data_IF_610885208021
#
_entry.id   IF_610885208021
#
_cell.length_a   1.000
_cell.length_b   1.000
_cell.length_c   1.000
_cell.angle_alpha   90.00
_cell.angle_beta   90.00
_cell.angle_gamma   90.00
#
_symmetry.space_group_name_H-M   'P 1'
#
loop_
_entity.id
_entity.type
_entity.pdbx_description
1 polymer ?
#
# COMPACT_ATOMS: atom_id res chain seq x y z
N UNK A 1 -10.39 18.16 -39.72
CA UNK A 1 -9.77 17.93 -39.13
C UNK A 1 -9.38 16.32 -38.93
N UNK A 2 -7.76 16.41 -39.69
CA UNK A 2 -7.34 15.53 -39.83
C UNK A 2 -6.52 14.97 -38.74
N UNK A 3 -7.13 13.87 -38.33
CA UNK A 3 -6.00 13.36 -36.74
C UNK A 3 -4.86 12.69 -37.61
N UNK A 4 -3.69 13.26 -37.44
CA UNK A 4 -2.47 12.63 -37.89
C UNK A 4 -2.07 11.97 -37.09
N UNK A 5 -2.52 10.45 -37.75
CA UNK A 5 -1.96 9.47 -36.45
C UNK A 5 -0.01 9.26 -36.66
N UNK A 6 0.50 10.13 -35.99
CA UNK A 6 1.85 10.33 -35.71
C UNK A 6 1.64 8.81 -34.59
N UNK A 7 1.68 7.88 -34.75
CA UNK A 7 1.64 6.69 -33.55
C UNK A 7 3.17 7.10 -33.22
N UNK A 8 3.82 7.56 -31.57
CA UNK A 8 5.44 7.66 -31.55
C UNK A 8 5.77 6.14 -31.61
N UNK A 9 6.76 5.48 -32.09
CA UNK A 9 7.33 4.39 -31.83
C UNK A 9 8.20 4.74 -30.63
N UNK A 10 7.31 3.92 -29.46
CA UNK A 10 8.00 3.93 -28.47
C UNK A 10 9.35 2.98 -28.43
N UNK A 11 10.01 3.31 -28.67
CA UNK A 11 11.68 2.92 -28.83
C UNK A 11 12.26 2.97 -26.94
N UNK A 12 12.70 1.74 -26.77
CA UNK A 12 12.67 0.89 -25.75
C UNK A 12 14.07 1.42 -25.22
N UNK A 13 15.14 1.73 -26.24
CA UNK A 13 15.81 1.97 -25.74
C UNK A 13 16.17 3.85 -25.89
N UNK A 14 14.85 4.39 -25.90
CA UNK A 14 15.16 5.98 -25.52
C UNK A 14 15.52 6.20 -23.94
N UNK A 15 16.63 7.49 -23.70
CA UNK A 15 16.86 7.65 -22.39
C UNK A 15 15.26 7.68 -21.67
N UNK A 16 14.42 8.71 -22.08
CA UNK A 16 13.47 9.08 -22.53
C UNK A 16 12.51 8.12 -21.50
N UNK A 17 12.23 6.57 -22.24
CA UNK A 17 11.53 5.49 -21.90
C UNK A 17 12.00 5.16 -20.82
N UNK A 18 13.43 5.02 -20.16
CA UNK A 18 13.55 4.64 -19.48
C UNK A 18 13.33 5.65 -18.28
N UNK A 19 13.40 6.87 -17.94
CA UNK A 19 12.83 8.00 -17.03
C UNK A 19 11.60 7.91 -16.98
N UNK A 20 11.09 7.99 -17.83
CA UNK A 20 9.22 7.37 -17.74
C UNK A 20 9.10 5.93 -16.78
N UNK A 21 9.58 4.79 -17.31
CA UNK A 21 9.99 3.62 -16.45
C UNK A 21 9.85 3.74 -14.93
N UNK A 22 11.18 4.62 -14.24
CA UNK A 22 11.37 4.80 -13.27
C UNK A 22 10.32 5.94 -12.62
N UNK A 23 9.93 6.96 -12.86
CA UNK A 23 8.92 7.65 -12.53
C UNK A 23 7.44 6.84 -12.54
N UNK A 24 7.51 5.72 -12.98
CA UNK A 24 5.77 4.66 -12.90
C UNK A 24 6.10 4.01 -11.63
N UNK A 25 7.43 3.65 -11.51
CA UNK A 25 8.02 2.71 -10.15
C UNK A 25 7.82 3.38 -9.27
N UNK A 26 8.18 4.91 -9.48
CA UNK A 26 8.02 5.19 -8.02
C UNK A 26 6.98 5.59 -7.76
N UNK A 27 6.15 6.11 -8.40
CA UNK A 27 4.50 6.71 -8.67
C UNK A 27 3.95 5.45 -7.76
N UNK A 28 3.92 4.00 -9.01
CA UNK A 28 3.09 2.67 -8.03
C UNK A 28 3.66 2.36 -6.53
N UNK A 29 5.12 2.42 -5.94
CA UNK A 29 5.05 2.17 -4.92
C UNK A 29 4.15 3.23 -3.79
N UNK A 30 4.60 4.37 -4.19
CA UNK A 30 3.58 5.73 -4.15
C UNK A 30 1.77 4.86 -3.21
N UNK A 31 1.53 4.93 -4.71
CA UNK A 31 0.57 4.50 -5.08
C UNK A 31 -0.14 3.24 -3.36
N UNK A 32 0.83 2.26 -3.87
CA UNK A 32 0.60 0.78 -2.41
C UNK A 32 0.78 1.36 -1.19
N UNK A 33 1.79 2.37 -1.08
CA UNK A 33 2.01 3.07 0.10
C UNK A 33 0.25 3.44 0.79
N UNK A 34 -0.14 4.63 -0.04
CA UNK A 34 -1.25 5.10 0.47
C UNK A 34 -2.71 3.96 0.69
N UNK A 35 -2.13 3.11 -0.34
CA UNK A 35 -3.61 2.53 -0.27
C UNK A 35 -3.33 1.40 0.84
N UNK A 36 -2.44 1.06 1.50
CA UNK A 36 -1.98 0.35 2.96
C UNK A 36 -2.30 1.59 4.28
N UNK A 37 -2.37 2.83 4.13
CA UNK A 37 -2.05 3.68 5.03
C UNK A 37 -3.89 3.89 5.21
N UNK A 38 -4.64 3.33 3.71
CA UNK A 38 -5.93 3.14 3.87
C UNK A 38 -6.34 2.45 4.78
N UNK A 39 -5.74 0.86 4.52
CA UNK A 39 -6.78 -0.04 4.99
C UNK A 39 -6.60 0.18 5.99
N UNK A 40 -5.37 0.14 6.66
CA UNK A 40 -4.91 0.27 8.38
C UNK A 40 -6.15 1.77 8.79
N UNK A 41 -5.95 2.50 8.04
CA UNK A 41 -6.80 3.41 9.01
C UNK A 41 -8.47 2.98 8.97
N UNK A 42 -8.54 2.75 8.29
CA UNK A 42 -10.47 2.17 8.10
C UNK A 42 -10.36 0.90 9.10
N UNK A 43 -9.82 0.03 9.13
CA UNK A 43 -9.58 -1.16 9.72
C UNK A 43 -9.40 -0.52 11.20
N UNK A 44 -8.17 -0.05 11.73
CA UNK A 44 -8.18 0.36 12.96
C UNK A 44 -9.06 1.40 13.42
N UNK A 45 -9.89 1.87 12.90
CA UNK A 45 -10.88 3.07 12.59
C UNK A 45 -12.11 1.96 13.65
N UNK A 46 -12.48 1.14 12.87
CA UNK A 46 -13.78 0.23 13.14
C UNK A 46 -13.30 -0.66 14.51
N UNK A 47 -12.20 -0.81 14.79
CA UNK A 47 -11.24 -1.54 15.76
C UNK A 47 -11.62 -0.65 16.76
N UNK A 48 -11.20 0.56 16.93
CA UNK A 48 -10.74 1.20 18.13
C UNK A 48 -12.07 2.54 18.49
N UNK A 49 -12.99 3.25 17.21
CA UNK A 49 -13.49 3.66 17.51
C UNK A 49 -15.40 3.21 17.51
N UNK A 50 -15.47 2.19 18.21
CA UNK A 50 -16.71 1.72 18.65
C UNK A 50 -17.96 2.50 18.71
N UNK A 51 -17.97 3.77 18.90
CA UNK A 51 -19.00 4.59 18.97
C UNK A 51 -19.48 5.57 18.02
N UNK A 52 -18.93 5.44 17.02
CA UNK A 52 -18.85 6.46 15.76
C UNK A 52 -18.69 7.90 16.05
N UNK A 53 -18.44 8.35 17.27
CA UNK A 53 -18.31 10.11 17.71
C UNK A 53 -17.18 10.37 17.17
N UNK A 54 -17.19 11.62 16.80
CA UNK A 54 -15.83 12.22 16.48
C UNK A 54 -15.52 12.95 17.56
N UNK A 55 -14.06 12.43 18.17
CA UNK A 55 -14.06 13.12 19.44
C UNK A 55 -13.02 14.51 18.88
N UNK A 56 -13.68 15.39 19.65
CA UNK A 56 -12.90 16.81 19.69
C UNK A 56 -10.71 16.74 20.32
N UNK A 57 -10.63 15.81 20.68
CA UNK A 57 -8.90 14.86 20.89
C UNK A 57 -9.25 13.35 20.58
N UNK A 58 -8.35 12.96 20.19
CA UNK A 58 -8.27 11.49 20.55
C UNK A 58 -7.81 11.22 22.12
N UNK A 59 -8.27 10.74 23.08
CA UNK A 59 -8.18 10.55 24.04
C UNK A 59 -6.98 9.24 24.32
N UNK A 60 -6.48 9.25 25.25
CA UNK A 60 -5.44 7.66 25.65
C UNK A 60 -5.73 6.78 25.35
N UNK A 61 -6.79 6.49 25.57
CA UNK A 61 -7.12 5.10 25.00
C UNK A 61 -7.01 4.62 23.47
N UNK A 62 -8.06 5.54 23.58
CA UNK A 62 -8.20 6.04 21.77
C UNK A 62 -6.84 5.63 20.89
N UNK A 63 -6.26 6.80 21.84
CA UNK A 63 -4.48 6.80 20.74
C UNK A 63 -3.69 5.44 21.23
N UNK A 64 -3.67 4.50 22.09
CA UNK A 64 -2.97 3.39 22.70
C UNK A 64 -3.63 2.32 21.73
N UNK A 65 -4.86 1.88 21.42
CA UNK A 65 -5.53 1.04 20.76
C UNK A 65 -5.13 1.45 19.67
N UNK A 66 -5.03 2.70 18.92
CA UNK A 66 -4.74 2.92 17.02
C UNK A 66 -3.27 2.32 17.43
N UNK A 67 -2.58 2.79 18.24
CA UNK A 67 -0.91 2.29 17.84
C UNK A 67 -1.16 0.95 17.95
N UNK A 68 -1.69 0.00 19.19
CA UNK A 68 -1.55 -1.51 19.32
C UNK A 68 -2.07 -2.06 17.78
N UNK A 69 -3.39 -1.44 17.42
CA UNK A 69 -3.78 -1.95 16.13
C UNK A 69 -2.73 -2.07 14.65
N UNK A 70 -2.16 -0.86 14.63
CA UNK A 70 -1.35 -0.80 13.42
C UNK A 70 0.00 -1.78 13.73
N UNK A 71 0.27 -2.10 14.89
CA UNK A 71 1.73 -2.72 15.15
C UNK A 71 0.93 -4.28 14.80
N UNK A 72 -0.06 -4.68 15.32
CA UNK A 72 -0.29 -5.97 15.30
C UNK A 72 -1.21 -6.28 13.74
N UNK A 73 -1.53 -5.22 13.45
CA UNK A 73 -2.06 -5.39 11.34
C UNK A 73 -0.62 -6.11 11.16
N UNK A 74 0.17 -5.01 11.11
CA UNK A 74 1.76 -4.84 10.34
C UNK A 74 2.42 -6.68 10.75
N UNK A 75 2.60 -6.89 11.84
CA UNK A 75 2.58 -8.05 12.74
C UNK A 75 2.39 -9.41 12.19
N UNK A 76 1.06 -9.43 12.25
CA UNK A 76 -0.27 -10.38 11.53
C UNK A 76 0.45 -10.65 10.13
N UNK A 77 0.36 -9.53 8.98
CA UNK A 77 0.62 -9.36 7.73
C UNK A 77 2.10 -9.65 7.43
N UNK A 78 3.22 -9.47 8.38
CA UNK A 78 4.73 -9.93 8.29
C UNK A 78 4.61 -11.50 8.42
N UNK A 79 3.68 -12.19 10.13
CA UNK A 79 3.73 -13.82 9.95
C UNK A 79 3.30 -14.27 8.86
N UNK A 80 1.86 -14.01 8.20
CA UNK A 80 1.41 -14.86 6.90
C UNK A 80 2.14 -14.86 5.80
N UNK A 81 3.09 -13.89 5.35
CA UNK A 81 3.91 -13.22 4.30
C UNK A 81 5.18 -14.06 4.89
N UNK A 82 5.96 -14.39 5.73
CA UNK A 82 6.68 -15.11 5.66
C UNK A 82 6.37 -17.01 6.16
N UNK A 83 5.14 -17.93 6.28
CA UNK A 83 4.73 -18.65 6.62
C UNK A 83 4.06 -18.72 4.79
N UNK A 84 3.59 -18.08 4.12
CA UNK A 84 3.78 -18.41 3.02
C UNK A 84 5.04 -19.11 2.13
N UNK A 85 6.26 -18.56 2.34
CA UNK A 85 7.76 -17.71 1.70
C UNK A 85 8.26 -19.18 2.37
N UNK A 86 7.49 -19.48 3.81
CA UNK A 86 8.45 -20.88 4.11
C UNK A 86 7.83 -22.17 3.55
N UNK A 87 6.54 -22.34 3.06
CA UNK A 87 5.29 -23.14 2.44
C UNK A 87 5.81 -23.29 0.88
N UNK A 88 6.15 -22.26 0.54
CA UNK A 88 6.32 -22.40 -1.41
C UNK A 88 7.73 -22.89 -1.99
N UNK A 89 8.93 -22.57 0.01
CA UNK A 89 10.07 -23.13 -0.57
C UNK A 89 10.26 -24.93 -0.13
N UNK A 90 9.11 -24.91 0.69
CA UNK A 90 8.99 -26.68 0.88
C UNK A 90 8.48 -26.95 -0.07
N UNK A 91 7.67 -26.77 -1.09
CA UNK A 91 7.04 -27.44 -2.04
C UNK A 91 7.87 -27.57 -3.19
N UNK A 92 9.16 -26.91 -3.37
CA UNK A 92 10.12 -27.07 -4.37
C UNK A 92 11.42 -27.87 -4.02
N UNK A 93 11.38 -28.54 -2.54
CA UNK A 93 12.39 -29.87 -2.31
C UNK A 93 11.34 -31.09 -2.03
#
# INVERSE_FOLDING_TARGET
>A
MDFNSTSPSLDSNDPNWNQFLQQLQTENQRQKFTEQVQTLTGRCWDVCFSDYRLPSKLDGKTRNCVNNCVNRMIDASNFMVEHLQKMSATQLS
#
